data_IF_774995887369
#
_entry.id   IF_774995887369
#
_cell.length_a   1.000
_cell.length_b   1.000
_cell.length_c   1.000
_cell.angle_alpha   90.00
_cell.angle_beta   90.00
_cell.angle_gamma   90.00
#
_symmetry.space_group_name_H-M   'P 1'
#
loop_
_entity.id
_entity.type
_entity.pdbx_description
1 polymer ?
#
# COMPACT_ATOMS: atom_id res chain seq x y z
N UNK A 1 -6.82 19.10 39.04
CA UNK A 1 -5.90 18.61 38.09
C UNK A 1 -5.76 16.79 38.48
N UNK A 2 -4.85 16.37 37.35
CA UNK A 2 -5.08 14.74 37.94
C UNK A 2 -3.35 14.71 38.56
N UNK A 3 -3.18 13.83 39.63
CA UNK A 3 -2.35 13.43 40.07
C UNK A 3 -1.12 12.42 39.22
N UNK A 4 -0.19 12.50 38.51
CA UNK A 4 0.56 11.31 38.24
C UNK A 4 1.47 10.94 39.00
N UNK A 5 1.25 9.18 39.41
CA UNK A 5 2.24 8.25 39.78
C UNK A 5 3.11 8.07 39.36
N UNK A 6 4.46 7.56 40.26
CA UNK A 6 5.38 7.57 39.50
C UNK A 6 5.74 6.93 38.34
N UNK A 7 6.18 7.03 37.39
CA UNK A 7 5.98 6.49 36.00
C UNK A 7 6.71 4.87 36.74
N UNK A 8 6.15 3.50 35.98
CA UNK A 8 7.35 2.76 35.82
C UNK A 8 8.52 2.18 35.76
N UNK A 9 9.58 1.91 36.32
CA UNK A 9 10.98 1.97 35.67
C UNK A 9 11.07 0.21 35.25
N UNK A 10 11.02 0.22 34.20
CA UNK A 10 11.31 -0.75 33.15
C UNK A 10 12.92 -1.17 32.98
N UNK A 11 13.05 -2.09 33.37
CA UNK A 11 14.99 -2.61 32.77
C UNK A 11 15.36 -2.49 31.43
N UNK A 12 16.06 -1.93 30.75
CA UNK A 12 16.66 -2.16 29.44
C UNK A 12 16.75 -3.47 28.58
N UNK A 13 15.58 -3.33 27.90
CA UNK A 13 16.43 -5.43 26.77
C UNK A 13 16.98 -5.38 26.32
N UNK A 14 18.03 -6.05 26.03
CA UNK A 14 18.77 -6.12 25.52
C UNK A 14 18.89 -6.54 23.81
N UNK A 15 17.71 -7.39 23.70
CA UNK A 15 17.27 -7.67 22.23
C UNK A 15 15.72 -7.63 22.38
N UNK A 16 15.08 -7.26 21.04
CA UNK A 16 13.62 -7.63 20.83
C UNK A 16 13.24 -8.44 20.92
N UNK A 17 13.58 -9.59 20.79
CA UNK A 17 13.09 -11.11 21.82
C UNK A 17 12.35 -11.90 20.25
N UNK A 18 12.91 -11.64 18.78
CA UNK A 18 12.27 -12.36 17.77
C UNK A 18 13.13 -11.58 16.45
N UNK A 19 13.31 -12.74 15.08
CA UNK A 19 14.29 -12.74 14.54
C UNK A 19 13.62 -11.21 13.63
N UNK A 20 14.19 -9.93 13.31
CA UNK A 20 13.99 -9.28 12.02
C UNK A 20 14.16 -9.77 10.64
N UNK A 21 13.05 -9.35 10.20
CA UNK A 21 12.02 -9.12 9.83
C UNK A 21 11.30 -10.26 10.24
N UNK A 22 10.37 -10.25 11.27
CA UNK A 22 9.35 -11.65 11.72
C UNK A 22 8.04 -12.15 10.71
N UNK A 23 7.82 -10.89 9.90
CA UNK A 23 6.58 -10.93 8.61
C UNK A 23 7.22 -10.52 7.21
N UNK A 24 8.35 -11.29 7.26
CA UNK A 24 8.92 -10.72 5.74
C UNK A 24 7.85 -11.00 4.75
N UNK A 25 6.74 -11.54 4.63
CA UNK A 25 5.66 -11.49 3.49
C UNK A 25 4.90 -10.53 3.74
N UNK A 26 4.58 -9.40 4.67
CA UNK A 26 4.37 -8.30 4.39
C UNK A 26 4.70 -7.14 3.38
N UNK A 27 6.12 -7.13 3.38
CA UNK A 27 6.94 -6.21 2.60
C UNK A 27 8.01 -6.76 1.05
N UNK A 28 7.78 -6.34 0.15
CA UNK A 28 7.90 -6.95 -0.92
C UNK A 28 8.48 -6.22 -2.08
N UNK A 29 9.52 -6.47 -2.70
CA UNK A 29 10.77 -5.59 -3.49
C UNK A 29 10.20 -5.50 -4.87
N UNK A 30 11.28 -5.03 -5.89
CA UNK A 30 10.49 -5.04 -7.67
C UNK A 30 10.93 -6.65 -7.88
N UNK A 31 12.04 -7.39 -7.65
CA UNK A 31 11.90 -8.82 -8.38
C UNK A 31 10.63 -9.15 -7.75
N UNK A 32 10.33 -9.45 -6.47
CA UNK A 32 8.80 -10.02 -6.39
C UNK A 32 7.77 -9.15 -6.84
N UNK A 33 7.68 -8.29 -7.18
CA UNK A 33 6.71 -7.73 -7.68
C UNK A 33 6.95 -8.10 -9.49
N UNK A 34 7.22 -7.88 -10.04
CA UNK A 34 7.63 -8.40 -11.74
C UNK A 34 6.94 -10.28 -11.44
N UNK A 35 7.51 -10.57 -10.33
CA UNK A 35 7.30 -12.08 -10.74
C UNK A 35 5.39 -12.41 -10.14
N UNK A 36 4.81 -11.70 -9.61
CA UNK A 36 3.56 -11.78 -9.13
C UNK A 36 3.18 -11.03 -10.49
N UNK A 37 3.40 -10.04 -11.24
CA UNK A 37 2.81 -10.00 -12.39
C UNK A 37 2.51 -11.51 -13.72
N UNK A 38 3.92 -11.27 -13.40
CA UNK A 38 4.64 -12.55 -14.14
C UNK A 38 3.69 -13.98 -14.53
N UNK A 39 3.64 -14.18 -13.19
CA UNK A 39 2.60 -15.36 -12.97
C UNK A 39 1.54 -15.36 -13.04
N UNK A 40 0.57 -14.07 -13.03
CA UNK A 40 -0.57 -14.05 -13.96
C UNK A 40 -1.80 -14.50 -12.18
N UNK A 41 -1.79 -14.67 -11.82
CA UNK A 41 -2.64 -15.47 -10.48
C UNK A 41 -2.46 -14.17 -9.25
N UNK A 42 -1.68 -13.33 -9.41
CA UNK A 42 -1.65 -12.01 -8.53
C UNK A 42 -1.90 -10.95 -9.21
N UNK A 43 -1.87 -9.75 -8.16
CA UNK A 43 -2.53 -8.54 -8.62
C UNK A 43 -1.42 -6.82 -7.75
N UNK A 44 -0.99 -6.19 -8.22
CA UNK A 44 -0.55 -4.83 -8.19
C UNK A 44 -1.61 -3.98 -8.38
N UNK A 45 -1.76 -3.44 -6.59
CA UNK A 45 -3.04 -2.82 -6.73
C UNK A 45 -1.99 -1.27 -6.94
N UNK A 46 -2.65 -0.46 -7.41
CA UNK A 46 -2.05 0.85 -7.41
C UNK A 46 -2.61 1.52 -6.62
N UNK A 47 -2.14 1.97 -5.39
CA UNK A 47 -2.76 3.40 -4.16
C UNK A 47 -2.07 4.89 -4.78
N UNK A 48 -2.96 4.87 -6.13
CA UNK A 48 -2.47 6.52 -6.32
C UNK A 48 -3.92 7.20 -7.07
N UNK A 49 -3.95 8.13 -7.10
CA UNK A 49 -4.84 8.86 -7.66
C UNK A 49 -5.45 8.88 -9.34
N UNK A 50 -6.45 8.80 -9.57
CA UNK A 50 -6.97 8.40 -11.00
C UNK A 50 -6.21 9.40 -12.16
N UNK A 51 -5.55 10.34 -11.59
CA UNK A 51 -4.13 11.29 -12.85
C UNK A 51 -2.93 10.90 -13.21
N UNK A 52 -2.47 10.17 -11.44
CA UNK A 52 -1.41 9.24 -11.99
C UNK A 52 -1.75 7.98 -12.34
N UNK A 53 -2.41 7.39 -12.17
CA UNK A 53 -2.81 5.84 -12.94
C UNK A 53 -3.02 6.07 -14.04
N UNK A 54 -3.41 6.97 -14.72
CA UNK A 54 -3.07 7.33 -16.21
C UNK A 54 -2.38 7.74 -16.99
N UNK A 55 -1.35 8.24 -16.13
CA UNK A 55 -0.12 9.10 -16.52
C UNK A 55 -0.77 10.24 -16.90
N UNK A 56 -1.45 11.19 -16.63
CA UNK A 56 -1.52 12.47 -16.84
C UNK A 56 -0.86 13.40 -15.74
N UNK A 57 -0.90 12.65 -14.40
CA UNK A 57 0.32 13.87 -13.90
C UNK A 57 1.46 12.44 -13.13
N UNK A 58 2.58 12.87 -12.32
CA UNK A 58 3.33 11.87 -11.73
C UNK A 58 2.95 11.49 -9.99
N UNK A 59 2.14 12.96 -9.53
CA UNK A 59 1.67 12.95 -7.94
C UNK A 59 2.99 13.87 -7.42
N UNK A 60 4.37 13.62 -7.92
CA UNK A 60 5.77 14.11 -7.76
C UNK A 60 6.44 15.04 -7.75
N UNK A 61 7.41 15.65 -7.87
CA UNK A 61 7.90 16.37 -8.80
C UNK A 61 8.95 15.78 -9.62
N UNK A 62 9.70 14.71 -8.74
CA UNK A 62 10.72 13.88 -8.75
C UNK A 62 10.63 12.43 -9.53
N UNK A 63 9.08 12.40 -9.75
CA UNK A 63 8.94 10.98 -10.78
C UNK A 63 8.49 11.08 -12.02
N UNK A 64 8.40 11.02 -12.19
CA UNK A 64 7.61 10.28 -14.15
C UNK A 64 6.49 10.09 -14.26
N UNK A 65 5.50 10.51 -14.81
CA UNK A 65 4.07 10.07 -15.22
C UNK A 65 4.08 8.60 -15.93
N UNK A 66 2.67 8.15 -15.78
CA UNK A 66 2.39 6.76 -15.54
C UNK A 66 2.49 5.97 -14.85
N UNK A 67 2.18 4.63 -14.97
CA UNK A 67 2.04 3.89 -14.28
C UNK A 67 2.61 2.27 -14.38
N UNK A 68 2.44 0.93 -13.70
CA UNK A 68 2.96 -0.21 -13.80
C UNK A 68 2.34 -1.05 -14.74
N UNK A 69 2.83 -1.20 -16.07
CA UNK A 69 1.88 -2.09 -16.90
C UNK A 69 1.28 -3.59 -16.22
N UNK A 70 -0.25 -3.54 -15.94
CA UNK A 70 -1.10 -4.87 -15.81
C UNK A 70 -1.30 -4.72 -14.40
N UNK A 71 -0.79 -2.93 -13.71
CA UNK A 71 -1.24 -2.85 -12.11
C UNK A 71 -3.55 -2.81 -12.55
N UNK A 72 -3.55 -3.19 -11.29
CA UNK A 72 -5.20 -2.39 -11.52
C UNK A 72 -5.03 -1.28 -10.44
N UNK A 73 -5.99 -0.30 -10.35
CA UNK A 73 -6.02 0.58 -10.30
C UNK A 73 -6.64 0.51 -8.85
N UNK A 74 -6.31 0.59 -7.12
CA UNK A 74 -6.87 0.30 -6.04
C UNK A 74 -7.15 1.78 -5.78
N UNK A 75 -8.04 2.99 -6.41
CA UNK A 75 -8.06 4.40 -5.82
C UNK A 75 -6.53 5.14 -4.59
N UNK A 76 -7.28 6.02 -4.40
CA UNK A 76 -6.36 7.00 -3.77
C UNK A 76 -7.59 7.61 -2.59
N UNK A 77 -7.24 9.24 -3.60
CA UNK A 77 -7.97 10.35 -3.07
C UNK A 77 -7.87 11.25 -3.95
N UNK A 78 -8.09 12.52 -3.96
CA UNK A 78 -8.31 13.82 -5.22
C UNK A 78 -7.43 13.75 -5.63
N UNK A 79 -7.55 14.21 -7.27
CA UNK A 79 -6.17 14.21 -8.32
C UNK A 79 -5.63 15.84 -7.75
N UNK A 80 -4.04 15.65 -7.47
CA UNK A 80 -3.64 16.88 -7.39
C UNK A 80 -3.30 16.91 -5.72
N UNK A 81 -3.48 15.69 -5.24
CA UNK A 81 -2.94 15.47 -3.73
C UNK A 81 -2.55 14.05 -3.43
N UNK A 82 -1.62 14.09 -3.72
CA UNK A 82 -0.75 12.61 -3.64
C UNK A 82 -0.63 12.18 -2.11
N UNK A 83 -1.17 12.80 -0.82
CA UNK A 83 -1.46 12.06 0.35
C UNK A 83 -3.00 12.48 1.10
N UNK A 84 -4.00 12.29 -0.36
CA UNK A 84 -5.30 11.99 -0.56
C UNK A 84 -5.77 10.90 -0.12
N UNK A 85 -6.82 10.39 0.56
CA UNK A 85 -7.00 8.59 1.09
C UNK A 85 -8.65 9.01 0.90
N UNK A 86 -9.18 10.15 0.39
CA UNK A 86 -10.44 10.19 0.64
C UNK A 86 -11.45 9.27 0.06
N UNK A 87 -10.93 8.41 -1.09
CA UNK A 87 -11.68 7.43 -1.84
C UNK A 87 -12.05 5.89 0.08
N UNK A 88 -11.65 6.23 0.99
CA UNK A 88 -11.24 5.30 2.24
C UNK A 88 -11.52 6.08 3.50
N UNK A 89 -11.72 7.26 3.54
CA UNK A 89 -11.75 7.98 4.91
C UNK A 89 -13.33 8.64 4.61
N UNK A 90 -13.84 8.72 5.71
CA UNK A 90 -14.76 9.74 6.05
C UNK A 90 -14.46 11.11 6.33
N UNK A 91 -15.93 11.48 5.98
CA UNK A 91 -15.22 13.10 6.43
C UNK A 91 -14.53 13.90 7.86
N UNK A 92 -14.16 13.01 8.72
CA UNK A 92 -13.83 12.80 9.54
C UNK A 92 -12.42 11.77 10.51
N UNK A 93 -11.96 11.36 9.12
CA UNK A 93 -10.78 10.90 8.75
C UNK A 93 -10.84 9.55 9.32
N UNK A 94 -12.10 9.00 9.84
CA UNK A 94 -12.26 7.57 10.12
C UNK A 94 -11.99 6.78 8.63
N UNK A 95 -12.07 5.51 8.57
CA UNK A 95 -11.91 4.46 7.94
C UNK A 95 -13.44 4.36 7.34
N UNK A 96 -13.78 4.11 6.37
CA UNK A 96 -15.61 3.92 5.30
C UNK A 96 -15.48 2.17 5.94
N UNK A 97 -16.82 2.13 6.32
CA UNK A 97 -16.83 1.01 6.32
C UNK A 97 -16.16 -0.21 4.82
N UNK A 98 -15.88 -1.20 5.80
CA UNK A 98 -15.01 -2.33 5.22
C UNK A 98 -15.63 -2.39 3.65
N UNK A 99 -16.60 -2.95 3.93
CA UNK A 99 -17.79 -3.66 2.73
C UNK A 99 -17.86 -2.80 1.17
N UNK A 100 -17.58 -1.66 2.01
CA UNK A 100 -17.92 -0.18 0.98
C UNK A 100 -16.20 -0.20 -0.05
N UNK A 101 -14.59 -0.11 1.11
CA UNK A 101 -13.84 -0.57 0.57
C UNK A 101 -13.43 -1.48 -0.53
N UNK A 102 -13.84 -2.57 0.21
CA UNK A 102 -13.94 -3.90 -0.34
C UNK A 102 -14.91 -3.72 -1.83
N UNK A 103 -15.82 -3.24 -1.91
CA UNK A 103 -16.64 -2.56 -3.02
C UNK A 103 -15.99 -2.34 -4.13
N UNK A 104 -15.46 -1.00 -3.72
CA UNK A 104 -14.70 -0.31 -5.02
C UNK A 104 -13.50 -0.75 -5.50
N UNK A 105 -12.27 -1.84 -4.43
CA UNK A 105 -11.30 -2.77 -4.85
C UNK A 105 -12.07 -3.31 -5.99
N UNK A 106 -13.55 -4.09 -5.74
CA UNK A 106 -13.48 -5.33 -6.59
C UNK A 106 -13.84 -4.62 -8.37
N UNK A 107 -14.49 -3.43 -8.16
CA UNK A 107 -14.70 -3.29 -8.88
C UNK A 107 -13.30 -3.05 -10.04
N UNK A 108 -12.48 -3.06 -9.85
CA UNK A 108 -10.86 -3.55 -10.38
C UNK A 108 -10.23 -5.03 -9.91
N UNK A 109 -11.13 -5.94 -9.82
CA UNK A 109 -10.86 -6.77 -9.28
C UNK A 109 -9.47 -7.70 -8.49
N UNK A 110 -9.43 -5.98 -7.61
CA UNK A 110 -8.66 -6.84 -6.05
C UNK A 110 -9.95 -7.74 -5.72
N UNK A 111 -9.36 -8.50 -5.29
CA UNK A 111 -10.27 -9.28 -4.10
C UNK A 111 -9.35 -10.42 -2.74
N UNK A 112 -10.58 -10.78 -2.22
CA UNK A 112 -10.02 -11.15 -0.25
C UNK A 112 -8.92 -12.45 -1.01
N UNK A 113 -9.46 -12.83 -2.10
CA UNK A 113 -8.84 -14.55 -2.32
C UNK A 113 -7.68 -14.19 -3.68
N UNK A 114 -7.37 -13.15 -4.13
CA UNK A 114 -6.07 -12.70 -4.68
C UNK A 114 -4.68 -12.50 -4.19
N UNK A 115 -3.54 -12.74 -4.32
CA UNK A 115 -2.29 -12.29 -3.74
C UNK A 115 -2.64 -10.91 -4.49
N UNK A 116 -2.47 -9.99 -3.48
CA UNK A 116 -1.98 -8.11 -3.72
C UNK A 116 -1.20 -7.90 -3.20
N UNK A 117 -0.32 -7.32 -4.00
CA UNK A 117 0.54 -6.50 -3.39
C UNK A 117 0.45 -4.71 -3.38
N UNK A 118 -0.17 -4.08 -2.51
CA UNK A 118 -0.57 -2.80 -2.63
C UNK A 118 1.07 -1.81 -2.84
N UNK A 119 0.88 -0.86 -3.96
CA UNK A 119 2.23 -0.02 -3.98
C UNK A 119 1.65 1.32 -4.54
N UNK A 120 1.91 2.65 -4.28
CA UNK A 120 1.82 3.81 -4.79
C UNK A 120 2.82 4.57 -5.51
N UNK A 121 4.01 5.57 -5.03
CA UNK A 121 5.04 6.21 -5.38
C UNK A 121 5.74 5.58 -4.20
N UNK A 122 5.82 5.49 -3.24
CA UNK A 122 6.84 5.59 -1.82
C UNK A 122 6.59 4.50 -1.05
N UNK A 123 5.70 4.03 -1.13
CA UNK A 123 4.99 3.03 -0.13
C UNK A 123 3.87 3.49 0.62
N UNK A 124 4.01 4.68 0.99
CA UNK A 124 2.76 5.84 2.48
C UNK A 124 1.38 5.24 2.08
N UNK A 125 0.49 5.71 0.53
CA UNK A 125 -0.72 4.69 0.87
C UNK A 125 -0.82 3.74 0.62
N UNK A 126 -0.13 2.75 0.23
CA UNK A 126 -0.14 1.63 -0.31
C UNK A 126 0.14 0.92 1.23
N UNK A 127 0.41 1.57 2.22
CA UNK A 127 1.12 0.85 3.45
C UNK A 127 -0.30 0.90 4.14
N UNK A 128 -1.30 2.21 4.01
CA UNK A 128 -2.63 2.33 4.94
C UNK A 128 -3.93 1.09 3.55
N UNK A 129 -3.33 1.18 2.88
CA UNK A 129 -4.17 0.01 2.24
C UNK A 129 -4.15 -1.54 2.61
N UNK A 130 -2.96 -1.55 2.94
CA UNK A 130 -2.53 -3.02 3.51
C UNK A 130 -3.30 -2.94 4.77
N UNK A 131 -3.13 -1.54 5.79
CA UNK A 131 -3.43 -1.84 6.93
C UNK A 131 -5.25 -2.35 7.02
N UNK A 132 -5.87 -2.00 6.46
CA UNK A 132 -7.21 -1.94 5.88
C UNK A 132 -7.69 -2.96 5.32
N UNK A 133 -7.17 -3.83 4.39
CA UNK A 133 -7.11 -5.28 3.58
C UNK A 133 -6.43 -6.40 4.90
N UNK A 134 -5.45 -5.68 5.65
CA UNK A 134 -5.38 -6.54 6.94
C UNK A 134 -6.67 -6.68 7.86
N UNK A 135 -7.13 -5.57 8.35
CA UNK A 135 -8.43 -5.25 9.02
C UNK A 135 -9.53 -6.42 8.29
N UNK A 136 -9.46 -5.79 7.20
CA UNK A 136 -10.31 -6.92 6.60
C UNK A 136 -10.26 -8.16 6.79
N UNK A 137 -8.82 -9.08 6.90
CA UNK A 137 -8.69 -10.43 7.56
C UNK A 137 -7.90 -11.08 6.41
N UNK A 138 -7.78 -9.92 5.04
CA UNK A 138 -7.32 -10.73 3.97
C UNK A 138 -5.89 -11.44 3.86
N UNK A 139 -6.21 -13.13 3.15
CA UNK A 139 -4.99 -13.71 3.60
C UNK A 139 -3.60 -13.09 2.76
N UNK A 140 -3.76 -12.88 1.91
CA UNK A 140 -2.37 -13.10 0.91
C UNK A 140 -2.16 -11.40 0.44
N UNK A 141 -1.65 -10.47 1.44
CA UNK A 141 -1.76 -9.01 1.17
C UNK A 141 0.00 -8.60 1.80
N UNK A 142 0.47 -7.99 0.74
CA UNK A 142 1.37 -7.07 1.09
C UNK A 142 1.93 -5.59 0.14
N UNK A 143 2.91 -4.96 0.89
CA UNK A 143 3.05 -3.77 0.45
C UNK A 143 4.50 -3.60 -0.57
N UNK A 144 4.01 -3.37 -1.90
CA UNK A 144 5.66 -3.14 -2.74
C UNK A 144 6.14 -1.78 -2.50
N UNK A 145 6.87 -1.72 -1.64
CA UNK A 145 8.01 -0.02 -1.20
C UNK A 145 8.21 0.66 -1.78
N UNK A 146 9.44 -0.03 -2.95
CA UNK A 146 9.32 0.81 -3.79
C UNK A 146 8.56 1.08 -4.67
N UNK A 147 7.42 0.85 -4.81
CA UNK A 147 6.68 1.75 -6.06
C UNK A 147 6.65 1.99 -7.63
N UNK A 148 6.15 3.09 -7.57
CA UNK A 148 5.96 3.44 -9.00
C UNK A 148 7.75 4.17 -9.35
N UNK A 149 8.57 4.92 -8.03
CA UNK A 149 9.38 5.31 -8.09
C UNK A 149 10.47 4.75 -8.22
N UNK A 150 10.89 3.33 -7.97
CA UNK A 150 11.80 2.26 -8.53
C UNK A 150 10.94 1.70 -9.53
N UNK A 151 9.84 1.26 -9.56
CA UNK A 151 9.76 0.62 -11.16
C UNK A 151 10.12 1.69 -12.18
N UNK A 152 9.89 2.91 -12.21
CA UNK A 152 9.74 3.77 -13.43
C UNK A 152 11.64 4.14 -13.17
N UNK A 153 12.30 3.66 -12.34
CA UNK A 153 13.66 4.04 -12.31
C UNK A 153 14.36 2.59 -13.15
N UNK A 154 13.91 1.55 -13.00
CA UNK A 154 14.40 -0.14 -13.63
C UNK A 154 14.06 -0.67 -14.34
N UNK A 155 14.72 -0.57 -15.70
CA UNK A 155 14.40 -0.84 -16.89
C UNK A 155 14.29 -2.52 -16.88
N UNK A 156 13.45 -2.77 -17.43
CA UNK A 156 13.15 -4.33 -17.25
C UNK A 156 14.97 -5.25 -17.48
N UNK A 157 15.05 -6.11 -16.97
CA UNK A 157 16.08 -7.19 -17.71
C UNK A 157 16.22 -7.39 -18.85
N UNK A 158 16.87 -7.32 -19.75
CA UNK A 158 17.18 -7.45 -21.35
C UNK A 158 17.54 -9.38 -21.20
#
# INVERSE_FOLDING_TARGET
ACARGPAPTAAAASDFGIAFPAHPEYLIGTPQARALLARGDGVLASIRTRAEFIGQASGYHYIAAGDIPGARWGRAGEDGDVNSMSAYHEADGCMKPAAEIAAQWAEHGILPGTPTAFYCGTGWRASMAFFYAWLMGWPAISVYDGGWFEWSQTPPAG
#
